data_IF_556739285020
#
_entry.id   IF_556739285020
#
_cell.length_a   1.000
_cell.length_b   1.000
_cell.length_c   1.000
_cell.angle_alpha   90.00
_cell.angle_beta   90.00
_cell.angle_gamma   90.00
#
_symmetry.space_group_name_H-M   'P 1'
#
loop_
_entity.id
_entity.type
_entity.pdbx_description
1 polymer ?
#
# COMPACT_ATOMS: atom_id res chain seq x y z
N UNK A 1 -33.80 -0.59 5.64
CA UNK A 1 -33.81 0.95 6.06
C UNK A 1 -31.96 1.26 5.96
N UNK A 2 -32.32 1.40 4.24
CA UNK A 2 -31.32 1.78 3.65
C UNK A 2 -30.40 3.57 3.97
N UNK A 3 -30.16 3.61 4.82
CA UNK A 3 -29.68 5.13 5.14
C UNK A 3 -28.37 5.55 3.92
N UNK A 4 -28.52 5.98 2.96
CA UNK A 4 -27.80 6.10 2.06
C UNK A 4 -27.19 7.58 2.41
N UNK A 5 -25.72 7.64 3.34
CA UNK A 5 -25.05 8.22 3.51
C UNK A 5 -24.93 9.29 2.29
N UNK A 6 -24.91 10.26 2.19
CA UNK A 6 -24.42 11.28 1.28
C UNK A 6 -22.61 10.89 0.76
N UNK A 7 -22.65 10.17 0.07
CA UNK A 7 -21.31 9.66 -0.86
C UNK A 7 -20.21 11.18 -0.79
N UNK A 8 -19.11 10.73 -0.51
CA UNK A 8 -18.14 11.74 -0.97
C UNK A 8 -17.82 12.14 -2.19
N UNK A 9 -17.80 13.49 -2.77
CA UNK A 9 -18.01 14.25 -4.10
C UNK A 9 -16.79 14.60 -4.34
N UNK A 10 -15.62 13.95 -4.92
CA UNK A 10 -14.20 14.66 -5.33
C UNK A 10 -14.53 15.49 -6.24
N UNK A 11 -13.97 17.13 -6.78
CA UNK A 11 -13.63 17.55 -7.46
C UNK A 11 -12.77 16.99 -8.91
N UNK A 12 -11.78 15.96 -8.03
CA UNK A 12 -10.65 16.32 -9.39
C UNK A 12 -10.17 14.27 -9.06
N UNK A 13 -10.10 13.89 -9.89
CA UNK A 13 -9.27 12.60 -10.08
C UNK A 13 -8.12 12.28 -8.87
N UNK A 14 -7.41 13.76 -8.92
CA UNK A 14 -6.33 13.62 -8.06
C UNK A 14 -6.76 14.02 -6.45
N UNK A 15 -7.91 14.80 -6.29
CA UNK A 15 -8.17 14.94 -5.33
C UNK A 15 -8.81 13.69 -4.38
N UNK A 16 -9.51 12.58 -5.35
CA UNK A 16 -9.74 11.22 -5.08
C UNK A 16 -8.69 10.75 -5.03
N UNK A 17 -7.38 10.40 -5.16
CA UNK A 17 -6.35 9.61 -5.07
C UNK A 17 -5.45 10.20 -3.87
N UNK A 18 -5.46 11.68 -3.52
CA UNK A 18 -4.98 12.52 -2.77
C UNK A 18 -5.65 11.71 -1.43
N UNK A 19 -6.76 11.66 -1.35
CA UNK A 19 -7.78 11.54 -0.02
C UNK A 19 -7.47 9.78 -0.11
N UNK A 20 -7.65 8.95 -0.59
CA UNK A 20 -7.57 7.76 -0.44
C UNK A 20 -5.89 7.36 0.03
N UNK A 21 -5.05 8.05 -0.83
CA UNK A 21 -3.72 7.68 -0.50
C UNK A 21 -2.99 8.18 0.95
N UNK A 22 -4.10 9.24 1.37
CA UNK A 22 -3.76 10.02 2.63
C UNK A 22 -4.29 8.96 4.27
N UNK A 23 -5.39 8.09 3.71
CA UNK A 23 -5.62 7.08 4.69
C UNK A 23 -4.98 5.74 4.01
N UNK A 24 -4.58 5.27 3.45
CA UNK A 24 -3.32 4.58 3.56
C UNK A 24 -2.18 4.94 4.15
N UNK A 25 -1.65 5.97 4.27
CA UNK A 25 -0.33 6.53 4.63
C UNK A 25 -0.65 6.56 6.63
N UNK A 26 -2.32 6.88 6.98
CA UNK A 26 -3.27 6.72 7.89
C UNK A 26 -2.96 5.72 8.93
N UNK A 27 -2.95 4.45 8.27
CA UNK A 27 -2.82 2.82 8.37
C UNK A 27 -1.42 2.61 8.25
N UNK A 28 -0.57 2.95 7.47
CA UNK A 28 1.06 2.97 7.89
C UNK A 28 1.37 3.50 9.07
N UNK A 29 0.80 4.85 9.45
CA UNK A 29 1.25 5.15 11.05
C UNK A 29 0.80 4.55 12.28
N UNK A 30 -0.14 3.65 11.86
CA UNK A 30 -1.10 3.01 12.62
C UNK A 30 -0.08 1.23 13.26
N UNK A 31 0.72 1.23 11.91
CA UNK A 31 1.35 -0.15 12.22
C UNK A 31 2.76 0.29 12.56
N UNK A 32 3.13 1.59 12.12
CA UNK A 32 4.26 1.93 12.88
C UNK A 32 4.11 2.19 14.43
N UNK A 33 3.23 2.91 14.95
CA UNK A 33 2.76 3.14 16.52
C UNK A 33 3.03 1.80 16.69
N UNK A 34 2.43 0.72 16.76
CA UNK A 34 1.93 -0.72 17.03
C UNK A 34 3.63 -1.54 16.89
N UNK A 35 4.58 -0.86 16.03
CA UNK A 35 5.55 -1.32 15.96
C UNK A 35 5.73 -2.40 14.69
N UNK A 36 4.62 -2.68 14.12
CA UNK A 36 4.57 -3.19 12.89
C UNK A 36 5.76 -2.59 11.61
N UNK A 37 6.26 -3.43 10.73
CA UNK A 37 6.18 -2.47 9.19
C UNK A 37 5.55 -2.04 8.57
N UNK A 38 5.63 0.02 8.85
CA UNK A 38 4.30 0.30 8.45
C UNK A 38 4.67 0.66 7.06
N UNK A 39 3.51 -0.22 6.61
CA UNK A 39 2.60 -0.46 5.43
C UNK A 39 1.00 -0.42 5.87
N UNK A 40 0.53 0.34 5.30
CA UNK A 40 -1.00 0.49 5.18
C UNK A 40 -1.93 0.59 3.99
N UNK A 41 -2.97 0.11 3.92
CA UNK A 41 -3.76 0.33 2.57
C UNK A 41 -5.25 -0.14 2.27
N UNK A 42 -6.46 1.27 1.68
CA UNK A 42 -7.58 0.83 1.90
C UNK A 42 -7.63 0.28 0.37
N UNK A 43 -9.07 -0.49 0.48
CA UNK A 43 -9.57 -0.83 -0.49
C UNK A 43 -10.95 0.17 -0.73
N UNK A 44 -11.00 0.17 -2.14
CA UNK A 44 -12.08 1.60 -2.52
C UNK A 44 -12.84 0.61 -3.41
N UNK A 45 -14.09 0.98 -3.46
CA UNK A 45 -15.18 0.83 -4.38
C UNK A 45 -16.39 1.90 -4.46
N UNK A 46 -16.75 2.38 -5.87
CA UNK A 46 -17.80 3.56 -5.57
C UNK A 46 -17.06 4.74 -4.98
N UNK A 47 -16.35 5.06 -4.50
CA UNK A 47 -15.42 6.51 -3.95
C UNK A 47 -15.69 6.34 -1.96
N UNK A 48 -16.21 4.84 -1.83
CA UNK A 48 -16.15 4.77 -0.35
C UNK A 48 -15.01 3.48 0.08
N UNK A 49 -14.41 4.00 0.89
CA UNK A 49 -13.22 2.88 1.66
C UNK A 49 -13.92 1.45 1.92
N UNK A 50 -14.20 0.51 1.85
CA UNK A 50 -14.88 -0.28 1.81
C UNK A 50 -14.04 -1.86 3.13
N UNK A 51 -12.74 -1.57 2.68
CA UNK A 51 -11.89 -2.34 3.69
C UNK A 51 -10.57 -1.48 3.76
N UNK A 52 -10.19 -1.19 5.05
CA UNK A 52 -8.43 -1.30 5.50
C UNK A 52 -7.57 -2.14 5.77
N UNK A 53 -6.55 -2.31 5.78
CA UNK A 53 -5.69 -2.71 6.41
C UNK A 53 -4.14 -2.29 6.78
N UNK A 54 -3.27 -3.01 7.72
CA UNK A 54 -1.89 -2.99 8.14
C UNK A 54 -1.25 -3.71 8.57
N UNK A 55 0.69 -3.80 8.41
CA UNK A 55 0.68 -4.98 8.69
C UNK A 55 0.74 -5.37 10.08
N UNK A 56 0.55 -6.62 10.33
CA UNK A 56 0.25 -7.45 11.44
C UNK A 56 1.24 -8.70 11.68
N UNK A 57 2.22 -8.39 11.10
CA UNK A 57 2.74 -9.84 11.39
C UNK A 57 3.32 -10.34 12.50
N UNK A 58 4.35 -9.38 12.76
CA UNK A 58 4.47 -9.86 14.52
C UNK A 58 3.72 -9.84 15.48
N UNK A 59 2.42 -9.22 16.05
CA UNK A 59 1.62 -8.91 16.84
C UNK A 59 0.70 -10.78 16.21
N UNK A 60 0.56 -10.39 15.47
CA UNK A 60 -0.08 -12.50 15.09
C UNK A 60 0.37 -13.45 14.74
N UNK A 61 1.58 -12.90 14.93
CA UNK A 61 3.09 -14.15 14.63
C UNK A 61 2.60 -15.00 13.50
N UNK A 62 2.31 -14.36 12.23
CA UNK A 62 2.07 -14.90 10.99
C UNK A 62 2.42 -14.30 9.63
N UNK A 63 3.46 -14.31 8.75
CA UNK A 63 4.17 -13.65 7.81
C UNK A 63 2.98 -13.44 6.80
N UNK A 64 1.61 -13.94 6.95
CA UNK A 64 0.93 -13.64 5.77
C UNK A 64 0.24 -12.68 5.89
N UNK A 65 0.19 -12.02 7.30
CA UNK A 65 -0.90 -10.92 7.56
C UNK A 65 -0.36 -9.27 7.16
N UNK A 66 0.18 -8.99 5.69
CA UNK A 66 0.06 -7.91 5.32
C UNK A 66 -1.24 -7.44 5.27
N UNK A 67 -0.77 -5.93 5.23
CA UNK A 67 -1.82 -4.48 4.68
C UNK A 67 -2.49 -5.14 3.64
N UNK A 68 -2.68 -5.07 2.77
CA UNK A 68 -3.31 -5.92 2.05
C UNK A 68 -4.27 -7.48 1.65
N UNK A 69 -4.07 -8.16 2.82
CA UNK A 69 -4.49 -9.35 3.04
C UNK A 69 -5.46 -9.34 3.95
N UNK A 70 -5.05 -8.30 5.06
CA UNK A 70 -6.38 -7.64 6.07
C UNK A 70 -7.32 -6.67 5.29
N UNK A 71 -6.78 -6.03 4.49
CA UNK A 71 -7.71 -5.59 3.88
C UNK A 71 -9.32 -6.45 3.16
N UNK A 72 -8.55 -7.32 2.28
CA UNK A 72 -9.27 -7.91 1.15
C UNK A 72 -10.02 -8.71 2.31
N UNK A 73 -9.13 -9.36 3.57
CA UNK A 73 -10.15 -9.95 4.81
C UNK A 73 -11.30 -9.33 5.62
N UNK A 74 -11.09 -7.73 5.45
CA UNK A 74 -12.24 -6.72 5.97
C UNK A 74 -13.31 -6.71 4.81
N UNK A 75 -12.74 -6.76 3.40
CA UNK A 75 -14.31 -6.51 2.69
C UNK A 75 -15.24 -7.85 2.65
N UNK A 76 -14.10 -9.49 2.71
CA UNK A 76 -14.70 -10.16 2.41
C UNK A 76 -15.91 -10.53 3.44
N UNK A 77 -15.89 -10.11 4.58
CA UNK A 77 -17.11 -10.41 5.69
C UNK A 77 -18.51 -9.30 5.54
N UNK A 78 -17.97 -8.67 4.77
CA UNK A 78 -19.30 -7.68 4.00
C UNK A 78 -19.79 -7.58 2.80
N UNK A 79 -18.91 -8.38 1.65
CA UNK A 79 -19.20 -7.71 0.80
C UNK A 79 -18.69 -9.50 -0.27
N UNK A 80 -19.12 -9.58 -1.10
CA UNK A 80 -19.36 -10.77 -1.79
C UNK A 80 -17.93 -10.71 -2.88
N UNK A 81 -17.15 -11.54 -3.14
CA UNK A 81 -15.61 -11.66 -3.93
C UNK A 81 -15.82 -10.61 -5.21
N UNK A 82 -16.81 -10.54 -5.43
CA UNK A 82 -16.95 -10.13 -7.51
C UNK A 82 -16.50 -8.23 -7.28
N UNK A 83 -16.84 -7.81 -6.22
CA UNK A 83 -16.57 -6.72 -5.82
C UNK A 83 -15.60 -6.14 -6.00
N UNK A 84 -14.16 -6.74 -6.11
CA UNK A 84 -12.76 -6.50 -6.09
C UNK A 84 -12.59 -6.00 -7.57
N UNK A 85 -13.45 -6.66 -8.68
CA UNK A 85 -13.93 -6.30 -9.95
C UNK A 85 -13.59 -5.10 -10.49
N UNK A 86 -13.84 -4.16 -9.69
CA UNK A 86 -14.84 -2.96 -9.46
C UNK A 86 -13.68 -2.00 -8.19
N UNK A 87 -13.15 -2.73 -7.60
CA UNK A 87 -12.52 -2.09 -6.38
C UNK A 87 -10.88 -1.84 -6.88
N UNK A 88 -10.46 -0.40 -6.15
CA UNK A 88 -9.02 0.03 -6.29
C UNK A 88 -8.29 -0.09 -4.98
N UNK A 89 -7.05 -0.62 -5.05
CA UNK A 89 -6.25 -0.38 -3.91
C UNK A 89 -5.31 0.69 -3.87
N UNK A 90 -5.56 1.47 -2.67
CA UNK A 90 -4.36 2.09 -2.35
C UNK A 90 -3.46 2.19 -1.03
N UNK A 91 -2.01 1.48 -1.57
CA UNK A 91 -1.31 1.08 -0.29
C UNK A 91 0.09 1.68 -0.25
N UNK A 92 0.78 1.63 0.60
CA UNK A 92 2.01 3.17 1.31
C UNK A 92 3.08 2.36 0.39
N UNK A 93 3.27 0.77 0.22
CA UNK A 93 4.42 0.39 -0.97
C UNK A 93 3.92 -0.43 -1.39
N UNK A 94 4.93 -0.68 -2.92
CA UNK A 94 4.73 -1.49 -3.91
C UNK A 94 4.01 -2.77 -3.14
N UNK A 95 3.00 -3.96 -3.55
CA UNK A 95 3.09 -4.44 -3.17
C UNK A 95 3.92 -5.78 -3.29
N UNK A 96 4.22 -7.01 -2.29
CA UNK A 96 5.22 -7.72 -2.87
C UNK A 96 4.69 -9.05 -3.77
N UNK A 97 5.53 -10.30 -4.20
CA UNK A 97 5.16 -11.01 -4.75
C UNK A 97 3.68 -11.92 -4.11
N UNK A 98 3.87 -11.88 -3.22
CA UNK A 98 2.06 -12.78 -2.74
C UNK A 98 1.21 -12.08 -2.82
N UNK A 99 1.29 -10.71 -2.21
CA UNK A 99 0.04 -9.77 -2.59
C UNK A 99 -0.19 -9.70 -4.00
N UNK A 100 0.87 -8.84 -4.74
CA UNK A 100 0.49 -8.69 -6.05
C UNK A 100 -0.21 -10.39 -7.00
N UNK A 101 -0.12 -11.20 -6.38
CA UNK A 101 -0.48 -12.78 -6.92
C UNK A 101 -1.87 -12.86 -6.12
N UNK A 102 -1.94 -12.34 -5.22
CA UNK A 102 -3.23 -12.55 -4.17
C UNK A 102 -4.07 -11.67 -5.02
N UNK A 103 -3.82 -10.64 -5.68
CA UNK A 103 -4.65 -9.44 -6.14
C UNK A 103 -5.13 -9.83 -7.40
N UNK A 104 -3.75 -10.37 -8.09
CA UNK A 104 -4.44 -11.38 -9.90
C UNK A 104 -5.70 -12.45 -9.26
N UNK A 105 -5.42 -12.92 -8.19
CA UNK A 105 -6.77 -13.97 -7.72
C UNK A 105 -7.66 -13.74 -7.73
N UNK A 106 -7.80 -12.10 -7.23
CA UNK A 106 -9.17 -11.46 -6.48
C UNK A 106 -9.40 -10.58 -7.89
N UNK A 107 -8.71 -10.65 -9.38
CA UNK A 107 -9.17 -9.47 -10.22
C UNK A 107 -9.49 -8.43 -9.94
N UNK A 108 -8.67 -7.85 -9.21
CA UNK A 108 -8.82 -6.43 -8.56
C UNK A 108 -8.50 -5.40 -9.85
N UNK A 109 -9.39 -3.91 -9.40
CA UNK A 109 -9.36 -3.09 -10.68
C UNK A 109 -8.36 -2.34 -11.23
N UNK A 110 -7.61 -1.83 -10.00
CA UNK A 110 -6.51 -1.18 -10.18
C UNK A 110 -5.89 -1.28 -8.92
N UNK A 111 -3.98 -0.69 -8.69
CA UNK A 111 -3.42 -0.46 -7.46
C UNK A 111 -2.79 0.70 -7.65
N UNK A 112 -2.63 1.65 -6.63
CA UNK A 112 -2.39 3.00 -6.76
C UNK A 112 -1.15 2.91 -5.50
N UNK A 113 0.00 3.07 -5.85
CA UNK A 113 1.21 2.84 -4.71
C UNK A 113 2.42 3.69 -4.34
N UNK A 114 2.77 4.02 -3.34
CA UNK A 114 3.67 5.03 -2.93
C UNK A 114 4.76 4.83 -3.22
N UNK A 115 5.64 4.18 -2.58
CA UNK A 115 6.77 3.76 -2.86
C UNK A 115 7.46 2.29 -3.49
N UNK A 116 8.02 2.53 -4.46
CA UNK A 116 8.72 1.26 -4.87
C UNK A 116 9.57 0.30 -3.60
N UNK A 117 9.47 -1.11 -3.97
CA UNK A 117 9.62 -2.31 -2.80
C UNK A 117 11.16 -3.12 -3.66
N UNK A 118 12.07 -2.54 -3.49
CA UNK A 118 13.35 -3.24 -4.70
C UNK A 118 13.59 -4.50 -3.88
N UNK A 119 13.20 -5.01 -2.55
CA UNK A 119 13.68 -6.36 -2.34
C UNK A 119 12.51 -7.18 -2.62
N UNK A 120 11.11 -6.97 -2.85
CA UNK A 120 10.14 -8.01 -2.92
C UNK A 120 9.06 -7.66 -3.47
N UNK A 121 8.99 -6.74 -4.08
CA UNK A 121 8.26 -6.05 -5.04
C UNK A 121 7.83 -6.95 -6.25
N UNK A 122 6.39 -7.29 -6.44
CA UNK A 122 5.81 -8.20 -7.24
C UNK A 122 5.15 -7.64 -8.46
N UNK A 123 5.02 -6.14 -8.53
CA UNK A 123 4.53 -5.12 -9.48
C UNK A 123 5.48 -4.83 -10.09
N UNK A 124 6.96 -4.65 -10.28
CA UNK A 124 7.82 -4.08 -11.41
C UNK A 124 8.93 -3.84 -10.07
N UNK A 125 9.40 -4.06 -9.17
CA UNK A 125 10.38 -3.91 -8.28
C UNK A 125 10.94 -5.30 -8.62
N UNK A 126 11.15 -6.31 -8.39
CA UNK A 126 11.53 -7.73 -8.21
C UNK A 126 10.49 -8.44 -9.65
N UNK A 127 9.46 -9.02 -9.15
CA UNK A 127 8.65 -9.18 -10.64
C UNK A 127 7.57 -8.48 -11.09
N UNK A 128 7.00 -9.22 -12.39
CA UNK A 128 5.99 -8.45 -13.01
C UNK A 128 4.86 -9.46 -12.93
N UNK A 129 4.75 -9.85 -11.70
CA UNK A 129 3.35 -10.69 -11.23
C UNK A 129 1.70 -9.87 -11.91
N UNK A 130 2.08 -8.76 -11.59
CA UNK A 130 0.85 -7.64 -12.06
C UNK A 130 0.19 -8.07 -13.46
N UNK A 131 1.10 -8.33 -14.68
CA UNK A 131 1.05 -7.85 -15.60
C UNK A 131 1.41 -9.45 -16.54
N UNK A 132 2.18 -10.83 -15.61
CA UNK A 132 2.38 -11.61 -16.34
C UNK A 132 1.21 -12.47 -16.64
N UNK A 133 1.46 -12.54 -18.54
CA UNK A 133 0.47 -13.68 -19.20
C UNK A 133 0.20 -15.08 -19.03
N UNK A 134 0.88 -15.40 -18.29
CA UNK A 134 1.05 -17.06 -17.59
C UNK A 134 0.64 -17.34 -16.48
N UNK A 135 -0.44 -16.54 -15.80
CA UNK A 135 -1.57 -16.82 -14.73
C UNK A 135 -2.73 -16.15 -15.12
N UNK A 136 -3.34 -15.32 -14.52
CA UNK A 136 -4.83 -14.94 -13.78
C UNK A 136 -4.87 -13.51 -14.97
N UNK A 137 -5.95 -12.82 -15.17
CA UNK A 137 -5.60 -11.56 -16.13
C UNK A 137 -5.04 -10.32 -14.63
N UNK A 138 -4.63 -9.44 -15.73
CA UNK A 138 -3.73 -8.58 -15.44
C UNK A 138 -4.88 -7.55 -14.46
N UNK A 139 -4.30 -6.47 -13.98
CA UNK A 139 -4.89 -5.42 -13.36
C UNK A 139 -4.01 -4.11 -13.52
N UNK A 140 -4.56 -2.67 -13.16
CA UNK A 140 -4.13 -1.80 -13.30
C UNK A 140 -3.23 -0.87 -12.66
N UNK A 141 -2.04 -0.84 -12.76
CA UNK A 141 -1.19 -0.49 -11.76
C UNK A 141 -0.37 1.07 -11.70
N UNK A 142 -0.74 1.92 -10.97
CA UNK A 142 0.54 3.34 -10.38
C UNK A 142 1.02 3.59 -9.28
N UNK A 143 1.95 3.89 -9.74
CA UNK A 143 3.16 4.27 -9.19
C UNK A 143 3.61 5.71 -8.88
N UNK A 144 4.48 6.08 -7.20
CA UNK A 144 5.15 7.03 -6.74
C UNK A 144 3.95 7.87 -6.22
N UNK A 145 2.61 7.51 -6.00
CA UNK A 145 1.56 8.49 -5.18
C UNK A 145 1.56 8.40 -4.05
N UNK A 146 2.49 10.45 -3.03
CA UNK A 146 2.89 10.12 -1.80
C UNK A 146 3.82 9.09 -1.52
N UNK A 147 5.13 9.54 -2.45
CA UNK A 147 6.61 8.76 -2.83
C UNK A 147 7.13 8.87 -0.91
N UNK A 148 6.98 9.76 -1.13
CA UNK A 148 8.11 10.86 -0.22
C UNK A 148 7.52 9.94 1.48
N UNK A 149 6.36 10.19 1.38
CA UNK A 149 5.80 10.05 2.82
C UNK A 149 5.95 8.60 3.03
N UNK A 150 5.63 7.68 2.06
CA UNK A 150 5.55 6.37 2.45
C UNK A 150 7.31 5.75 2.58
N UNK A 151 8.14 6.63 1.77
CA UNK A 151 9.58 6.50 1.74
C UNK A 151 9.87 6.39 3.45
N UNK A 152 9.22 7.64 4.10
CA UNK A 152 9.29 8.34 5.62
C UNK A 152 9.03 7.28 6.29
N UNK A 153 7.69 6.76 6.30
CA UNK A 153 7.35 5.70 7.08
C UNK A 153 8.36 4.74 7.40
N UNK A 154 9.15 4.18 6.36
CA UNK A 154 9.87 3.18 6.13
C UNK A 154 11.50 3.37 6.50
N UNK A 155 11.67 4.67 6.24
CA UNK A 155 13.04 5.07 6.99
C UNK A 155 12.82 5.04 8.89
N UNK A 156 11.17 5.54 9.04
CA UNK A 156 11.22 5.82 10.48
C UNK A 156 11.44 4.06 11.38
N UNK A 157 10.71 3.51 10.54
CA UNK A 157 10.88 1.96 11.62
C UNK A 157 12.53 1.49 11.10
N UNK A 158 13.06 1.63 10.23
CA UNK A 158 14.27 0.82 10.48
C UNK A 158 15.50 1.94 11.28
N UNK A 159 15.18 3.31 11.54
CA UNK A 159 15.97 3.70 12.38
C UNK A 159 15.62 3.40 13.89
N UNK A 160 14.76 2.76 14.40
CA UNK A 160 13.70 1.80 15.82
C UNK A 160 14.99 0.89 15.98
N UNK A 161 15.68 1.16 17.48
CA UNK A 161 16.16 -0.50 18.10
C UNK A 161 15.19 -1.34 18.02
N UNK A 162 15.35 -2.46 17.39
CA UNK A 162 14.99 -3.74 17.25
C UNK A 162 15.09 -4.17 18.99
N UNK A 163 14.53 -3.74 20.13
CA UNK A 163 14.19 -4.61 21.25
C UNK A 163 14.24 -6.00 21.45
N UNK A 164 13.38 -6.49 20.33
CA UNK A 164 12.79 -7.66 20.23
C UNK A 164 14.27 -8.77 20.05
N UNK A 165 15.02 -7.91 19.73
CA UNK A 165 16.70 -8.83 18.75
C UNK A 165 16.93 -9.71 20.24
N UNK A 166 17.49 -10.31 19.82
CA UNK A 166 18.45 -11.72 20.30
C UNK A 166 19.59 -11.11 20.72
N UNK A 167 20.05 -10.11 20.17
CA UNK A 167 21.51 -9.72 20.66
C UNK A 167 21.39 -8.20 19.88
N UNK A 168 20.56 -7.24 20.97
CA UNK A 168 20.39 -6.19 19.95
C UNK A 168 21.68 -5.15 19.64
N UNK A 169 22.13 -5.36 18.42
CA UNK A 169 23.04 -4.47 17.82
C UNK A 169 22.97 -2.97 17.86
N UNK A 170 23.56 -2.23 18.70
CA UNK A 170 23.37 -0.87 18.38
C UNK A 170 23.83 -0.55 16.96
N UNK A 171 23.30 -0.29 16.01
CA UNK A 171 23.76 0.93 14.91
C UNK A 171 24.10 2.04 15.09
N UNK A 172 25.56 2.60 15.04
CA UNK A 172 26.00 3.88 15.31
C UNK A 172 25.62 4.45 13.88
N UNK A 173 25.33 5.59 14.42
CA UNK A 173 24.87 6.32 13.19
C UNK A 173 23.43 6.62 12.95
N UNK A 174 22.09 6.37 13.56
CA UNK A 174 20.77 6.12 12.81
C UNK A 174 20.60 7.76 12.72
N UNK A 175 20.94 8.84 11.68
CA UNK A 175 20.31 9.23 11.32
C UNK A 175 18.99 9.03 10.15
N UNK A 176 18.43 10.11 10.46
CA UNK A 176 17.11 10.35 9.62
C UNK A 176 17.10 10.94 8.40
N UNK A 177 17.92 10.34 7.12
CA UNK A 177 18.41 11.00 5.77
C UNK A 177 16.88 11.59 5.85
N UNK A 178 16.94 12.87 4.85
CA UNK A 178 16.06 13.32 4.63
C UNK A 178 16.46 13.45 3.30
N UNK A 179 17.69 13.30 2.48
CA UNK A 179 17.84 13.44 1.54
C UNK A 179 17.19 12.36 0.29
N UNK A 180 16.92 12.64 -0.50
CA UNK A 180 15.80 12.00 -1.63
C UNK A 180 16.63 11.66 -2.74
N UNK A 181 18.15 11.98 -2.90
CA UNK A 181 18.66 12.14 -4.30
C UNK A 181 18.02 13.28 -5.34
N UNK A 182 18.97 13.63 -6.40
CA UNK A 182 18.38 14.25 -7.61
C UNK A 182 18.25 13.54 -8.21
N UNK A 183 17.33 12.73 -7.76
CA UNK A 183 16.52 12.11 -9.23
C UNK A 183 15.04 12.87 -9.25
N UNK A 184 15.39 13.80 -9.78
CA UNK A 184 14.59 14.66 -10.83
C UNK A 184 13.28 14.81 -10.73
N UNK A 185 12.77 14.58 -9.69
CA UNK A 185 11.32 14.73 -9.14
C UNK A 185 11.11 15.61 -7.71
N UNK A 186 11.82 16.47 -7.90
CA UNK A 186 10.92 17.98 -7.10
C UNK A 186 9.70 18.36 -7.43
N UNK A 187 9.10 17.56 -6.29
CA UNK A 187 7.36 17.87 -6.41
C UNK A 187 6.72 17.16 -7.19
N UNK A 188 6.11 15.44 -7.17
CA UNK A 188 5.54 15.24 -7.96
C UNK A 188 4.01 15.54 -7.21
N UNK A 189 3.62 16.90 -7.71
CA UNK A 189 2.81 17.67 -7.64
C UNK A 189 1.91 17.17 -8.56
N UNK A 190 1.37 15.84 -8.14
CA UNK A 190 0.15 15.16 -9.10
C UNK A 190 -0.11 14.88 -10.43
N UNK A 191 1.49 15.29 -11.06
CA UNK A 191 1.83 15.55 -12.55
C UNK A 191 2.25 13.72 -13.38
N UNK A 192 1.31 12.90 -14.38
CA UNK A 192 1.94 12.08 -14.79
C UNK A 192 1.92 10.81 -13.88
N UNK A 193 0.33 10.22 -13.93
CA UNK A 193 0.53 8.61 -14.00
C UNK A 193 1.19 7.96 -15.02
N UNK A 194 2.29 7.93 -14.83
CA UNK A 194 2.84 6.84 -15.75
C UNK A 194 2.50 5.17 -15.74
N UNK A 195 1.45 4.66 -16.76
CA UNK A 195 1.41 3.45 -17.05
C UNK A 195 2.11 2.54 -16.92
N UNK A 196 2.94 2.05 -15.89
CA UNK A 196 3.91 1.16 -16.19
C UNK A 196 2.96 0.15 -17.32
N UNK A 197 3.98 0.38 -18.25
CA UNK A 197 3.11 -0.66 -19.48
C UNK A 197 3.76 -1.91 -19.86
#
# INVERSE_FOLDING_TARGET
>A
MEQNSPGIRFASDAQKHEYFMKKALDMGEEALASGETPVGCVLVHNDEATGSGMNDTNKSMNGTRHAEFLAIEEVLRNYPRSIFRETDLYVTVEPCIMCASALRQYQIRHVYFGCANERFGGTGGVLNLHSDPGIDPPYGLTGGLFRREAIMLLRRFYIQENERAPNPKPKKDRELKNDFGEDGSMGMEFAEILPLT
#
